data_IF_411310932513
#
_entry.id   IF_411310932513
#
_cell.length_a   1.000
_cell.length_b   1.000
_cell.length_c   1.000
_cell.angle_alpha   90.00
_cell.angle_beta   90.00
_cell.angle_gamma   90.00
#
_symmetry.space_group_name_H-M   'P 1'
#
loop_
_entity.id
_entity.type
_entity.pdbx_description
1 polymer ?
#
# COMPACT_ATOMS: atom_id res chain seq x y z
N UNK A 1 24.79 -2.72 16.02
CA UNK A 1 25.25 -3.74 17.23
C UNK A 1 26.79 -3.40 17.71
N UNK A 2 27.55 -2.63 16.77
CA UNK A 2 29.16 -2.69 16.78
C UNK A 2 29.44 -1.89 18.17
N UNK A 3 28.50 -0.89 18.64
CA UNK A 3 29.07 -0.31 19.87
C UNK A 3 28.87 -0.84 21.17
N UNK A 4 28.17 -2.22 21.11
CA UNK A 4 27.60 -2.93 22.39
C UNK A 4 26.88 -2.68 23.51
N UNK A 5 26.47 -0.91 23.43
CA UNK A 5 25.79 -0.73 24.23
C UNK A 5 23.72 -0.81 24.24
N UNK A 6 23.44 -1.15 23.18
CA UNK A 6 22.51 -2.03 22.85
C UNK A 6 21.30 -0.94 23.18
N UNK A 7 21.26 0.48 22.43
CA UNK A 7 20.70 1.75 23.10
C UNK A 7 19.22 1.67 22.10
N UNK A 8 18.97 0.71 21.27
CA UNK A 8 17.35 0.35 20.66
C UNK A 8 16.79 -0.60 21.06
N UNK A 9 17.54 -1.89 21.87
CA UNK A 9 17.17 -3.04 22.03
C UNK A 9 17.07 -3.47 23.52
N UNK A 10 15.93 -2.57 24.52
CA UNK A 10 15.49 -2.19 25.59
C UNK A 10 15.64 -3.68 26.72
N UNK A 11 14.73 -4.57 25.99
CA UNK A 11 14.83 -5.78 26.10
C UNK A 11 16.08 -6.60 26.66
N UNK A 12 16.91 -7.03 24.99
CA UNK A 12 18.22 -7.41 25.47
C UNK A 12 19.19 -6.90 26.07
N UNK A 13 19.13 -5.26 26.56
CA UNK A 13 19.94 -4.61 27.24
C UNK A 13 19.48 -5.22 28.67
N UNK A 14 18.11 -5.15 29.32
CA UNK A 14 17.53 -5.62 30.80
C UNK A 14 17.98 -6.98 30.96
N UNK A 15 17.96 -8.02 29.52
CA UNK A 15 18.23 -9.40 30.23
C UNK A 15 19.89 -9.68 30.50
N UNK A 16 20.70 -8.85 29.84
CA UNK A 16 22.50 -8.96 29.75
C UNK A 16 22.66 -8.50 31.30
N UNK A 17 21.96 -7.41 31.61
CA UNK A 17 22.30 -6.91 32.95
C UNK A 17 21.76 -7.80 33.97
N UNK A 18 20.41 -8.46 34.02
CA UNK A 18 19.67 -9.29 35.05
C UNK A 18 20.48 -10.48 34.82
N UNK A 19 21.14 -11.19 33.99
CA UNK A 19 21.89 -12.78 33.89
C UNK A 19 23.39 -12.73 33.64
N UNK A 20 23.81 -11.22 33.27
CA UNK A 20 25.10 -11.33 33.09
C UNK A 20 25.54 -11.69 31.96
N UNK A 21 24.17 -12.43 31.29
CA UNK A 21 24.94 -13.33 29.87
C UNK A 21 25.63 -12.30 28.51
N UNK A 22 26.75 -13.18 28.15
CA UNK A 22 27.33 -12.69 27.15
C UNK A 22 26.47 -12.82 25.79
N UNK A 23 25.96 -11.86 24.84
CA UNK A 23 25.58 -11.76 23.99
C UNK A 23 26.41 -11.92 22.71
N UNK A 24 25.97 -12.71 21.82
CA UNK A 24 26.67 -13.10 20.47
C UNK A 24 26.06 -11.84 19.48
N UNK A 25 26.98 -10.99 20.16
CA UNK A 25 26.40 -9.98 19.04
C UNK A 25 27.04 -9.94 17.28
N UNK A 26 27.65 -10.91 16.62
CA UNK A 26 27.50 -11.53 15.37
C UNK A 26 26.10 -11.87 14.77
N UNK A 27 26.12 -12.96 15.52
CA UNK A 27 24.29 -13.55 15.12
C UNK A 27 23.47 -12.60 15.39
N UNK A 28 23.48 -11.56 16.02
CA UNK A 28 22.32 -10.76 16.16
C UNK A 28 22.64 -9.48 14.61
N UNK A 29 24.05 -9.22 14.62
CA UNK A 29 24.09 -7.74 13.49
C UNK A 29 23.90 -8.98 12.13
N UNK A 30 24.04 -10.06 11.91
CA UNK A 30 23.97 -11.05 10.68
C UNK A 30 22.45 -11.17 10.79
N UNK A 31 21.66 -11.35 11.39
CA UNK A 31 20.09 -11.55 11.60
C UNK A 31 19.76 -10.00 11.47
N UNK A 32 19.95 -9.33 11.93
CA UNK A 32 19.68 -7.42 11.92
C UNK A 32 19.70 -7.16 10.08
N UNK A 33 21.30 -7.52 9.57
CA UNK A 33 21.40 -7.40 8.50
C UNK A 33 20.43 -8.38 7.21
N UNK A 34 20.34 -9.07 7.22
CA UNK A 34 18.96 -10.25 6.81
C UNK A 34 17.98 -9.41 6.69
N UNK A 35 17.51 -9.24 7.93
CA UNK A 35 16.16 -8.27 8.02
C UNK A 35 16.32 -7.00 7.33
N UNK A 36 17.20 -6.43 7.46
CA UNK A 36 17.22 -5.02 6.67
C UNK A 36 17.26 -5.49 5.36
N UNK A 37 17.80 -6.36 4.78
CA UNK A 37 18.49 -6.75 3.31
C UNK A 37 17.10 -7.46 2.66
N UNK A 38 16.76 -7.96 3.14
CA UNK A 38 15.28 -8.68 2.77
C UNK A 38 14.29 -8.10 3.03
N UNK A 39 14.31 -6.78 4.12
CA UNK A 39 13.24 -5.92 4.16
C UNK A 39 12.80 -4.93 2.65
N UNK A 40 14.58 -4.71 2.05
CA UNK A 40 14.88 -3.89 0.77
C UNK A 40 14.60 -4.28 -0.27
N UNK A 41 14.41 -6.06 -0.37
CA UNK A 41 13.95 -6.50 -1.57
C UNK A 41 12.75 -6.67 -1.58
N UNK A 42 12.43 -6.62 -0.64
CA UNK A 42 10.82 -6.41 -0.56
C UNK A 42 9.95 -5.23 -0.58
N UNK A 43 10.88 -4.19 -0.12
CA UNK A 43 10.48 -2.72 -0.42
C UNK A 43 10.01 -2.78 -2.20
N UNK A 44 11.64 -3.04 -2.90
CA UNK A 44 11.79 -3.17 -4.19
C UNK A 44 10.40 -3.92 -5.04
N UNK A 45 10.01 -4.60 -4.36
CA UNK A 45 9.09 -5.72 -5.01
C UNK A 45 7.61 -4.47 -4.82
N UNK A 46 7.09 -3.40 -4.25
CA UNK A 46 6.24 -2.28 -4.32
C UNK A 46 6.55 -1.48 -5.66
N UNK A 47 7.90 -1.25 -5.91
CA UNK A 47 7.80 -0.59 -7.47
C UNK A 47 7.40 -1.52 -8.21
N UNK A 48 7.58 -3.09 -7.96
CA UNK A 48 6.95 -3.37 -9.81
C UNK A 48 5.16 -3.22 -9.39
N UNK A 49 4.90 -3.58 -8.42
CA UNK A 49 3.34 -3.39 -8.02
C UNK A 49 3.14 -1.77 -8.35
N UNK A 50 3.69 -0.81 -8.89
CA UNK A 50 3.82 1.43 -9.11
C UNK A 50 1.63 1.04 -9.83
N UNK A 51 1.81 0.41 -10.76
CA UNK A 51 0.76 0.09 -11.82
C UNK A 51 -0.44 -0.45 -10.93
N UNK A 52 -0.47 -1.46 -10.51
CA UNK A 52 -1.55 -2.65 -9.38
C UNK A 52 -1.98 -1.34 -8.43
N UNK A 53 -0.60 -0.13 -7.76
CA UNK A 53 -1.34 0.52 -6.59
C UNK A 53 -1.98 1.66 -7.37
N UNK A 54 -1.58 2.24 -8.45
CA UNK A 54 -2.15 3.17 -9.66
C UNK A 54 -3.61 3.08 -9.60
N UNK A 55 -3.73 2.28 -9.80
CA UNK A 55 -5.16 1.37 -10.37
C UNK A 55 -6.31 1.43 -9.42
N UNK A 56 -6.08 1.82 -7.94
CA UNK A 56 -7.27 2.21 -6.94
C UNK A 56 -7.70 3.89 -7.29
N UNK A 57 -6.52 4.39 -7.86
CA UNK A 57 -7.00 6.21 -8.25
C UNK A 57 -7.25 7.02 -9.83
N UNK A 58 -6.34 5.82 -10.82
CA UNK A 58 -6.81 5.77 -12.08
C UNK A 58 -6.90 4.56 -12.76
N UNK A 59 -8.08 4.14 -12.53
CA UNK A 59 -7.99 2.33 -13.20
C UNK A 59 -8.32 2.52 -15.00
N UNK A 60 -8.83 3.70 -15.62
CA UNK A 60 -8.85 4.17 -17.03
C UNK A 60 -7.40 4.36 -17.35
N UNK A 61 -6.22 4.87 -17.13
CA UNK A 61 -5.36 5.21 -17.30
C UNK A 61 -3.78 3.92 -16.98
N UNK A 62 -4.57 2.93 -16.30
CA UNK A 62 -3.27 1.93 -15.47
C UNK A 62 -2.91 0.84 -16.96
N UNK A 63 -1.96 0.52 -17.17
CA UNK A 63 -1.48 -0.37 -17.75
C UNK A 63 -2.62 -1.79 -17.23
N UNK A 64 -3.34 -2.46 -17.66
CA UNK A 64 -3.36 -3.89 -17.31
C UNK A 64 -3.07 -5.09 -17.44
N UNK A 65 -2.10 -4.99 -18.24
CA UNK A 65 -0.99 -6.42 -18.58
C UNK A 65 0.05 -5.65 -17.78
N UNK A 66 0.37 -4.94 -16.75
CA UNK A 66 0.93 -5.11 -15.81
C UNK A 66 0.57 -5.20 -14.31
N UNK A 67 -0.63 -5.35 -14.51
CA UNK A 67 -1.41 -5.55 -12.80
C UNK A 67 -1.67 -7.56 -12.80
N UNK A 68 -0.62 -7.40 -11.33
CA UNK A 68 -0.82 -8.93 -10.83
C UNK A 68 -2.34 -9.55 -10.60
N UNK A 69 -3.16 -10.28 -11.13
CA UNK A 69 -4.49 -10.31 -10.54
C UNK A 69 -4.61 -11.57 -9.88
N UNK A 70 -3.49 -12.52 -10.22
CA UNK A 70 -3.52 -14.17 -9.74
C UNK A 70 -3.11 -13.90 -7.44
N UNK A 71 -2.90 -12.83 -6.91
CA UNK A 71 -2.94 -12.82 -5.88
C UNK A 71 -4.28 -12.75 -5.40
N UNK A 72 -5.35 -12.41 -5.85
CA UNK A 72 -6.98 -11.49 -5.81
C UNK A 72 -7.81 -12.84 -6.07
N UNK A 73 -7.61 -13.83 -6.72
CA UNK A 73 -8.65 -14.67 -7.60
C UNK A 73 -8.78 -14.27 -8.57
N UNK A 74 -8.42 -12.70 -9.58
CA UNK A 74 -9.16 -12.51 -11.05
C UNK A 74 -9.07 -12.77 -11.74
N UNK A 75 -10.09 -13.04 -12.69
CA UNK A 75 -9.88 -13.76 -14.28
C UNK A 75 -9.29 -12.59 -14.56
N UNK A 76 -8.29 -12.66 -15.46
CA UNK A 76 -7.48 -11.72 -16.30
C UNK A 76 -8.70 -11.57 -17.43
N UNK A 77 -9.11 -12.15 -17.79
CA UNK A 77 -9.72 -12.08 -19.66
C UNK A 77 -11.45 -10.96 -18.93
N UNK A 78 -11.91 -11.77 -17.97
CA UNK A 78 -12.70 -10.96 -17.71
C UNK A 78 -12.96 -9.38 -16.75
N UNK A 79 -11.65 -9.87 -16.66
CA UNK A 79 -11.22 -8.06 -15.85
C UNK A 79 -11.16 -7.12 -16.90
N UNK A 80 -10.22 -7.56 -18.10
CA UNK A 80 -10.15 -6.97 -19.26
C UNK A 80 -11.51 -6.71 -19.90
N UNK A 81 -12.43 -7.45 -20.08
CA UNK A 81 -13.55 -6.95 -20.38
C UNK A 81 -14.50 -6.10 -20.02
N UNK A 82 -14.44 -6.28 -18.45
CA UNK A 82 -15.22 -5.17 -17.46
C UNK A 82 -14.49 -3.65 -17.54
N UNK A 83 -13.13 -3.50 -17.96
CA UNK A 83 -12.44 -2.47 -17.52
C UNK A 83 -12.80 -1.63 -19.53
N UNK A 84 -12.67 -2.61 -20.47
CA UNK A 84 -13.05 -2.24 -21.76
C UNK A 84 -14.65 -1.13 -21.27
N UNK A 85 -15.37 -1.70 -21.08
CA UNK A 85 -16.76 -1.41 -21.05
C UNK A 85 -16.91 0.05 -19.82
N UNK A 86 -15.80 -0.40 -18.90
CA UNK A 86 -16.08 0.62 -18.40
C UNK A 86 -15.78 2.21 -18.59
N UNK A 87 -14.33 1.89 -19.70
CA UNK A 87 -13.70 2.51 -20.40
C UNK A 87 -14.60 3.86 -21.54
N UNK A 88 -15.25 3.21 -21.45
CA UNK A 88 -16.63 3.36 -22.48
C UNK A 88 -17.73 4.62 -22.15
N UNK A 89 -17.91 4.07 -20.73
CA UNK A 89 -19.08 4.84 -20.09
C UNK A 89 -18.78 5.84 -19.10
N UNK A 90 -19.14 7.46 -20.55
CA UNK A 90 -18.83 8.79 -19.65
C UNK A 90 -19.56 9.20 -17.89
N UNK A 91 -20.15 8.35 -17.40
CA UNK A 91 -20.44 8.51 -16.30
C UNK A 91 -19.23 7.78 -15.39
N UNK A 92 -18.24 7.20 -15.84
CA UNK A 92 -17.17 6.12 -15.37
C UNK A 92 -15.88 7.28 -15.18
N UNK A 93 -15.84 7.74 -16.61
CA UNK A 93 -14.57 8.43 -16.58
C UNK A 93 -14.66 9.91 -15.59
N UNK A 94 -16.28 10.49 -15.98
CA UNK A 94 -16.46 11.64 -15.01
C UNK A 94 -15.39 11.47 -13.91
N UNK A 95 -16.62 10.40 -12.86
CA UNK A 95 -16.35 9.81 -11.57
C UNK A 95 -14.59 9.43 -11.13
N UNK A 96 -14.07 9.03 -12.21
CA UNK A 96 -12.61 8.80 -11.69
C UNK A 96 -11.74 9.99 -11.78
N UNK A 97 -12.30 10.81 -12.94
CA UNK A 97 -11.72 12.34 -13.01
C UNK A 97 -12.17 13.10 -11.85
N UNK A 98 -12.75 13.16 -11.50
CA UNK A 98 -13.40 13.83 -10.01
C UNK A 98 -12.83 13.66 -8.97
N UNK A 99 -12.55 12.04 -8.55
CA UNK A 99 -11.94 11.65 -7.59
C UNK A 99 -10.27 11.91 -7.79
N UNK A 100 -9.74 11.49 -9.13
CA UNK A 100 -8.27 12.35 -8.88
C UNK A 100 -8.03 13.28 -8.72
N UNK A 101 -9.13 14.54 -9.41
CA UNK A 101 -8.32 15.82 -8.52
C UNK A 101 -8.97 16.48 -7.32
N UNK A 102 -9.94 15.70 -6.62
CA UNK A 102 -10.16 15.81 -5.50
C UNK A 102 -8.90 15.47 -4.26
N UNK A 103 -8.26 14.15 -5.04
CA UNK A 103 -7.12 13.46 -4.00
C UNK A 103 -5.52 14.87 -4.22
N UNK A 104 -5.58 15.51 -5.69
CA UNK A 104 -4.45 16.22 -5.65
C UNK A 104 -4.74 17.88 -5.18
N UNK A 105 -6.25 18.13 -5.08
CA UNK A 105 -6.67 19.11 -3.93
C UNK A 105 -6.53 18.80 -2.48
N UNK A 106 -6.72 17.83 -2.59
CA UNK A 106 -6.47 17.22 -0.84
C UNK A 106 -5.10 16.95 -0.08
N UNK A 107 -4.13 16.79 -1.28
CA UNK A 107 -2.90 16.54 -0.95
C UNK A 107 -2.64 18.08 -0.71
N UNK A 108 -2.34 19.03 -1.84
CA UNK A 108 -2.49 20.78 -1.79
C UNK A 108 -2.87 20.77 -0.63
N UNK A 109 -4.02 20.55 -0.12
CA UNK A 109 -4.67 21.27 1.34
C UNK A 109 -3.26 20.98 2.44
N UNK A 110 -3.47 19.65 2.41
CA UNK A 110 -2.39 19.05 3.59
C UNK A 110 -1.15 19.67 3.74
N UNK A 111 -0.17 20.07 2.55
CA UNK A 111 1.11 20.90 2.35
C UNK A 111 0.59 22.32 3.02
N UNK A 112 -0.21 23.00 2.63
CA UNK A 112 -0.76 24.24 2.81
C UNK A 112 -0.72 24.23 4.69
N UNK A 113 -1.38 23.02 5.12
CA UNK A 113 -1.86 23.16 6.54
C UNK A 113 -0.72 22.74 7.32
N UNK A 114 0.50 21.76 6.96
CA UNK A 114 1.62 21.81 7.27
C UNK A 114 2.76 22.98 7.69
N UNK A 115 2.90 23.30 6.53
CA UNK A 115 3.76 24.77 6.43
C UNK A 115 2.84 25.61 7.27
N UNK A 116 1.43 25.85 7.46
CA UNK A 116 1.07 27.07 8.18
C UNK A 116 0.88 26.32 9.68
N UNK A 117 1.54 25.13 10.19
CA UNK A 117 1.47 24.45 11.57
C UNK A 117 -0.03 24.42 11.98
N UNK A 118 -0.76 24.17 11.08
CA UNK A 118 -2.81 24.32 11.44
C UNK A 118 -2.80 22.80 11.61
N UNK A 119 -2.50 22.47 12.76
CA UNK A 119 -2.36 20.70 13.05
C UNK A 119 -3.56 20.31 13.42
N UNK A 120 -4.91 20.92 14.04
CA UNK A 120 -5.90 20.95 14.03
C UNK A 120 -6.71 20.69 12.35
N UNK A 121 -6.53 21.65 12.25
CA UNK A 121 -7.03 21.33 10.41
C UNK A 121 -6.54 20.49 9.67
N UNK A 122 -5.53 20.77 9.64
CA UNK A 122 -5.02 19.03 9.04
C UNK A 122 -5.41 17.31 9.49
N UNK A 123 -6.10 17.60 11.10
CA UNK A 123 -6.63 16.08 11.51
C UNK A 123 -8.44 16.15 10.94
N UNK A 124 -8.65 17.75 10.58
CA UNK A 124 -10.55 17.40 9.56
C UNK A 124 -10.47 17.16 8.68
N UNK A 125 -9.00 17.27 7.86
CA UNK A 125 -9.19 16.92 5.93
C UNK A 125 -9.66 15.15 6.25
N UNK A 126 -10.32 15.05 4.91
CA UNK A 126 -10.92 13.98 4.98
C UNK A 126 -9.76 12.42 4.93
N UNK A 127 -10.10 11.26 5.25
CA UNK A 127 -9.39 10.01 4.94
C UNK A 127 -9.36 9.84 2.75
N UNK A 128 -8.02 9.43 2.77
CA UNK A 128 -7.94 9.38 1.29
C UNK A 128 -8.44 8.24 0.90
N UNK A 129 -8.63 7.01 1.97
CA UNK A 129 -9.07 5.99 1.70
C UNK A 129 -11.11 6.04 1.37
N UNK A 130 -11.55 6.96 2.24
CA UNK A 130 -12.76 7.43 2.33
C UNK A 130 -13.16 7.69 0.63
N UNK A 131 -12.75 8.89 0.23
CA UNK A 131 -12.94 9.30 -0.88
C UNK A 131 -12.87 8.69 -1.69
N UNK A 132 -11.89 7.39 -2.21
CA UNK A 132 -11.44 6.09 -3.26
C UNK A 132 -12.66 5.18 -2.80
N UNK A 133 -13.13 4.89 -1.42
CA UNK A 133 -14.22 3.92 -1.43
C UNK A 133 -15.47 4.18 -2.07
N UNK A 134 -15.69 6.00 -1.81
CA UNK A 134 -16.82 6.64 -2.14
C UNK A 134 -17.38 6.28 -3.70
N UNK A 135 -16.13 6.42 -4.42
CA UNK A 135 -15.89 6.70 -5.62
C UNK A 135 -15.95 5.31 -6.30
N UNK A 136 -15.47 3.83 -5.55
CA UNK A 136 -15.91 2.42 -5.88
C UNK A 136 -16.75 1.98 -5.50
N UNK A 137 -18.15 2.79 -5.04
CA UNK A 137 -19.51 2.14 -4.70
C UNK A 137 -20.19 1.98 -6.08
N UNK A 138 -19.73 0.33 -6.88
CA UNK A 138 -20.06 -0.15 -8.02
C UNK A 138 -21.38 -1.01 -8.25
N UNK A 139 -22.13 -1.12 -9.10
CA UNK A 139 -23.34 -2.03 -9.67
C UNK A 139 -22.23 -2.88 -9.57
N UNK A 140 -23.27 -4.33 -8.97
CA UNK A 140 -22.50 -5.82 -9.46
C UNK A 140 -21.82 -5.93 -10.52
N UNK A 141 -22.03 -5.53 -11.48
CA UNK A 141 -21.89 -5.95 -13.34
C UNK A 141 -20.49 -5.62 -13.44
N UNK A 142 -19.36 -4.99 -12.26
CA UNK A 142 -17.96 -4.93 -12.80
C UNK A 142 -17.28 -5.71 -11.42
N UNK A 143 -17.68 -6.93 -11.22
CA UNK A 143 -17.26 -7.66 -9.90
C UNK A 143 -15.54 -7.88 -9.88
N UNK A 144 -15.06 -8.20 -11.10
CA UNK A 144 -13.97 -8.05 -11.35
C UNK A 144 -12.54 -7.00 -10.92
N UNK A 145 -13.22 -5.68 -11.55
CA UNK A 145 -12.79 -4.57 -11.36
C UNK A 145 -13.06 -4.09 -9.82
N UNK A 146 -14.01 -4.24 -9.07
CA UNK A 146 -14.26 -4.35 -7.62
C UNK A 146 -13.32 -4.90 -6.71
N UNK A 147 -13.15 -6.44 -7.27
CA UNK A 147 -12.36 -7.00 -6.20
C UNK A 147 -10.63 -6.99 -7.00
N UNK A 148 -10.21 -6.31 -7.46
CA UNK A 148 -9.00 -5.78 -7.93
C UNK A 148 -9.03 -4.06 -7.16
N UNK A 149 -10.00 -3.45 -6.92
CA UNK A 149 -9.89 -1.72 -6.43
C UNK A 149 -9.82 -2.59 -4.94
N UNK A 150 -10.82 -3.15 -3.84
CA UNK A 150 -11.15 -3.67 -3.02
C UNK A 150 -9.39 -4.29 -2.10
N UNK A 151 -8.76 -5.48 -3.38
CA UNK A 151 -7.90 -6.37 -2.87
C UNK A 151 -6.55 -5.49 -2.60
N UNK A 152 -6.33 -4.38 -3.94
CA UNK A 152 -5.36 -2.95 -3.65
C UNK A 152 -6.05 -2.34 -2.01
N UNK A 153 -6.70 -2.37 -1.61
CA UNK A 153 -6.87 -1.36 -0.78
C UNK A 153 -7.01 -1.96 0.57
N UNK A 154 -7.13 -3.51 0.75
CA UNK A 154 -6.65 -4.32 1.40
C UNK A 154 -5.66 -5.11 2.18
N UNK A 155 -4.78 -4.22 0.77
CA UNK A 155 -3.30 -5.54 0.86
C UNK A 155 -2.50 -5.28 2.02
N UNK A 156 -2.64 -3.81 2.36
CA UNK A 156 -1.90 -3.52 4.02
C UNK A 156 -2.35 -3.93 5.00
N UNK A 157 -3.75 -3.83 5.00
CA UNK A 157 -4.56 -4.57 6.40
C UNK A 157 -4.50 -5.98 6.48
N UNK A 158 -4.45 -6.91 5.70
CA UNK A 158 -3.71 -8.02 5.88
C UNK A 158 -2.56 -8.50 5.59
N UNK A 159 -1.92 -9.67 6.55
CA UNK A 159 -1.15 -10.20 6.44
C UNK A 159 -0.92 -11.12 5.60
N UNK A 160 -1.96 -11.87 5.83
CA UNK A 160 -1.88 -13.22 4.47
C UNK A 160 -2.03 -12.62 2.94
N UNK A 161 -3.13 -11.38 2.63
CA UNK A 161 -3.11 -10.69 1.15
C UNK A 161 -1.61 -9.91 1.29
N UNK A 162 -1.02 -9.71 2.13
CA UNK A 162 0.38 -8.86 1.79
C UNK A 162 1.29 -9.93 1.53
N UNK A 163 0.77 -10.59 2.08
CA UNK A 163 2.13 -12.43 1.92
C UNK A 163 1.64 -13.04 0.73
N UNK A 164 0.69 -13.20 0.19
CA UNK A 164 0.16 -13.92 -1.16
C UNK A 164 0.30 -12.64 -2.54
N UNK A 165 -0.01 -11.62 -2.24
CA UNK A 165 0.70 -10.50 -3.22
C UNK A 165 2.04 -9.95 -3.45
N UNK A 166 3.01 -10.55 -2.48
CA UNK A 166 4.75 -10.39 -2.43
C UNK A 166 5.56 -11.84 -2.17
N UNK A 167 4.41 -12.87 -2.13
CA UNK A 167 4.97 -14.51 -2.22
C UNK A 167 5.23 -15.09 -3.52
N UNK A 168 4.28 -14.39 -4.46
CA UNK A 168 4.08 -14.50 -5.88
C UNK A 168 4.77 -14.04 -6.67
N UNK A 169 5.83 -12.66 -6.51
CA UNK A 169 6.85 -12.00 -6.69
C UNK A 169 8.52 -12.47 -6.56
#
# INVERSE_FOLDING_TARGET
>A
MESGKLLHFKNLKQYRNETKATIEANYFSIALKNMKDGFAVRFEQFKTNKSSLAFKVNPLNTNTNEINTKPFGIDAGSLQMQLLDLKTKDFWSGKFTELKSKLEELEVQKCMHIAQHKWTALKEIPRVEALIFGAWNHPECYSEVKKLAYGMLTIFGSTYSCEQAFSCM
#
